data_IF_414443076613
#
_entry.id   IF_414443076613
#
_cell.length_a   1.000
_cell.length_b   1.000
_cell.length_c   1.000
_cell.angle_alpha   90.00
_cell.angle_beta   90.00
_cell.angle_gamma   90.00
#
_symmetry.space_group_name_H-M   'P 1'
#
loop_
_entity.id
_entity.type
_entity.pdbx_description
1 polymer ?
#
# COMPACT_ATOMS: atom_id res chain seq x y z
N UNK A 1 -44.11 -1.12 22.02
CA UNK A 1 -43.37 -0.47 23.08
C UNK A 1 -42.21 -2.04 22.63
N UNK A 2 -41.19 -1.36 21.84
CA UNK A 2 -39.83 -2.02 22.03
C UNK A 2 -38.88 -1.24 20.91
N UNK A 3 -37.98 -0.53 21.70
CA UNK A 3 -36.91 0.57 20.85
C UNK A 3 -35.59 -0.15 20.80
N UNK A 4 -35.54 0.11 19.57
CA UNK A 4 -34.41 -0.47 18.73
C UNK A 4 -33.54 0.67 19.15
N UNK A 5 -32.43 0.02 20.14
CA UNK A 5 -31.28 1.44 20.58
C UNK A 5 -30.31 1.46 19.85
N UNK A 6 -29.89 2.59 18.79
CA UNK A 6 -29.49 3.03 18.01
C UNK A 6 -27.83 3.59 18.72
N UNK A 7 -26.65 2.22 19.07
CA UNK A 7 -25.97 2.38 20.18
C UNK A 7 -25.02 3.17 18.84
N UNK A 8 -24.16 4.38 19.35
CA UNK A 8 -23.44 5.24 18.92
C UNK A 8 -21.65 4.07 19.07
N UNK A 9 -20.87 4.22 17.80
CA UNK A 9 -19.40 4.14 18.00
C UNK A 9 -18.89 2.96 18.53
N UNK A 10 -19.38 1.51 17.78
CA UNK A 10 -18.51 0.58 18.36
C UNK A 10 -17.01 0.78 17.70
N UNK A 11 -16.01 1.01 18.66
CA UNK A 11 -14.71 0.82 18.88
C UNK A 11 -14.69 -0.32 18.12
N UNK A 12 -13.34 -0.10 16.84
CA UNK A 12 -13.12 -1.46 16.32
C UNK A 12 -11.78 -1.99 17.37
N UNK A 13 -12.09 -2.69 18.13
CA UNK A 13 -11.21 -3.75 18.65
C UNK A 13 -10.76 -4.29 18.00
N UNK A 14 -8.70 -3.84 18.55
CA UNK A 14 -7.83 -4.89 17.74
C UNK A 14 -7.81 -6.16 18.08
N UNK A 15 -7.57 -7.41 17.27
CA UNK A 15 -7.42 -8.39 18.07
C UNK A 15 -6.46 -8.87 18.39
N UNK A 16 -6.32 -9.33 19.49
CA UNK A 16 -5.07 -9.36 20.49
C UNK A 16 -4.53 -10.79 19.27
N UNK A 17 -3.42 -11.17 20.28
CA UNK A 17 -2.32 -12.34 19.86
C UNK A 17 -3.04 -13.62 20.63
N UNK A 18 -3.64 -12.92 21.33
CA UNK A 18 -3.74 -14.43 22.35
C UNK A 18 -5.26 -13.54 23.00
N UNK A 19 -6.30 -15.04 23.22
CA UNK A 19 -7.72 -15.10 24.09
C UNK A 19 -7.84 -14.69 25.82
N UNK A 20 -6.17 -14.95 26.06
CA UNK A 20 -5.72 -15.15 27.38
C UNK A 20 -4.56 -14.00 27.67
N UNK A 21 -4.76 -13.11 28.79
CA UNK A 21 -3.86 -12.04 28.98
C UNK A 21 -2.59 -13.33 29.34
N UNK A 22 -1.56 -12.61 28.32
CA UNK A 22 -0.22 -13.08 28.74
C UNK A 22 0.72 -13.09 30.25
N UNK A 23 0.23 -12.45 31.31
CA UNK A 23 0.70 -11.95 32.28
C UNK A 23 -0.13 -12.67 33.09
N UNK A 24 -1.44 -12.19 33.42
CA UNK A 24 -2.67 -12.62 34.56
C UNK A 24 -3.53 -13.82 33.86
N UNK A 25 -3.28 -14.46 32.78
CA UNK A 25 -4.25 -15.17 31.90
C UNK A 25 -5.61 -14.89 32.50
N UNK A 26 -6.57 -13.53 32.50
CA UNK A 26 -7.93 -13.42 32.22
C UNK A 26 -7.86 -13.42 31.09
N UNK A 27 -9.37 -13.24 30.49
CA UNK A 27 -9.57 -13.12 29.12
C UNK A 27 -9.61 -11.28 28.61
N UNK A 28 -8.98 -11.88 27.39
CA UNK A 28 -8.95 -10.72 27.02
C UNK A 28 -9.88 -9.90 25.89
N UNK A 29 -10.46 -8.83 26.00
CA UNK A 29 -11.42 -8.19 24.81
C UNK A 29 -11.14 -7.34 24.07
N UNK A 30 -10.14 -7.17 23.39
CA UNK A 30 -9.74 -6.32 21.72
C UNK A 30 -9.33 -5.25 22.66
N UNK A 31 -9.41 -5.10 23.79
CA UNK A 31 -7.65 -3.86 23.96
C UNK A 31 -6.68 -4.27 24.48
N UNK A 32 -5.93 -3.01 23.82
CA UNK A 32 -4.40 -3.32 23.98
C UNK A 32 -3.52 -3.53 25.55
N UNK A 33 -4.34 -3.12 26.55
CA UNK A 33 -4.51 -3.58 28.00
C UNK A 33 -5.55 -4.40 28.32
N UNK A 34 -5.05 -5.47 29.39
CA UNK A 34 -5.47 -5.83 29.96
C UNK A 34 -6.32 -5.67 30.75
N UNK A 35 -7.74 -5.68 31.07
CA UNK A 35 -8.74 -4.90 32.20
C UNK A 35 -8.41 -5.23 33.38
N UNK A 36 -7.91 -6.49 33.87
CA UNK A 36 -7.73 -6.85 35.12
C UNK A 36 -5.97 -6.37 35.73
N UNK A 37 -4.94 -6.10 34.68
CA UNK A 37 -3.57 -6.16 35.27
C UNK A 37 -3.08 -5.39 34.87
N UNK A 38 -3.64 -4.31 33.71
CA UNK A 38 -3.34 -3.25 33.07
C UNK A 38 -2.11 -3.41 31.90
N UNK A 39 -1.55 -4.92 31.97
CA UNK A 39 -0.52 -4.99 30.87
C UNK A 39 -0.70 -5.18 29.75
N UNK A 40 0.00 -4.03 29.08
CA UNK A 40 0.27 -4.24 27.62
C UNK A 40 0.35 -5.59 26.96
N UNK A 41 -0.98 -5.87 25.79
CA UNK A 41 -1.18 -7.19 25.23
C UNK A 41 -0.31 -7.12 24.25
N UNK A 42 0.49 -8.44 23.55
CA UNK A 42 0.21 -8.44 21.91
C UNK A 42 -0.58 -8.21 21.07
N UNK A 43 -0.49 -7.28 20.06
CA UNK A 43 -1.39 -6.85 18.56
C UNK A 43 -1.34 -8.60 17.93
N UNK A 44 -2.12 -9.05 17.31
CA UNK A 44 -2.39 -10.32 16.64
C UNK A 44 -1.63 -9.15 15.31
N UNK A 45 -0.37 -10.44 14.63
CA UNK A 45 0.46 -10.05 13.82
C UNK A 45 -0.52 -10.85 12.37
N UNK A 46 -1.86 -11.19 12.56
CA UNK A 46 -2.86 -11.81 11.40
C UNK A 46 -3.61 -10.66 11.07
N UNK A 47 -3.68 -9.60 12.03
CA UNK A 47 -4.81 -8.75 11.66
C UNK A 47 -4.17 -7.81 10.94
N UNK A 48 -5.23 -7.35 9.50
CA UNK A 48 -4.74 -6.68 8.47
C UNK A 48 -4.67 -4.89 9.04
N UNK A 49 -3.61 -4.40 8.15
CA UNK A 49 -3.35 -3.08 8.68
C UNK A 49 -4.88 -1.92 8.74
N UNK A 50 -5.69 -2.34 8.11
CA UNK A 50 -7.11 -1.17 7.97
C UNK A 50 -7.76 -1.49 9.14
N UNK A 51 -7.89 -2.71 9.79
CA UNK A 51 -8.98 -3.16 11.03
C UNK A 51 -7.53 -2.61 11.86
N UNK A 52 -6.24 -2.69 11.94
CA UNK A 52 -5.53 -2.29 12.89
C UNK A 52 -5.27 -0.92 13.19
N UNK A 53 -6.08 0.18 12.09
CA UNK A 53 -6.26 1.75 12.08
C UNK A 53 -7.35 1.83 12.45
N UNK A 54 -8.45 0.70 12.59
CA UNK A 54 -9.66 1.16 12.82
C UNK A 54 -10.57 2.23 11.02
N UNK A 55 -9.83 1.15 10.35
CA UNK A 55 -10.54 1.83 9.11
C UNK A 55 -11.20 0.84 8.28
N UNK A 56 -12.31 0.80 7.15
CA UNK A 56 -12.32 0.10 6.79
C UNK A 56 -11.26 0.02 5.16
N UNK A 57 -11.76 -1.41 4.90
CA UNK A 57 -10.79 -1.64 3.69
C UNK A 57 -11.13 -0.94 2.30
N UNK A 58 -10.93 0.08 2.34
CA UNK A 58 -11.28 1.13 0.98
C UNK A 58 -9.95 1.79 0.77
N UNK A 59 -9.60 1.96 -0.30
CA UNK A 59 -8.47 2.39 -1.40
C UNK A 59 -8.70 4.32 -1.05
N UNK A 60 -9.54 4.99 -0.85
CA UNK A 60 -10.13 5.84 -0.51
C UNK A 60 -10.19 6.45 0.71
N UNK A 61 -9.08 6.59 1.46
CA UNK A 61 -9.22 6.20 2.95
C UNK A 61 -8.91 8.10 3.49
N UNK A 62 -9.34 8.25 4.59
CA UNK A 62 -9.45 9.48 5.41
C UNK A 62 -8.21 9.67 5.96
N UNK A 63 -7.12 10.21 5.58
CA UNK A 63 -5.77 10.69 5.98
C UNK A 63 -5.89 11.24 7.81
N UNK A 64 -6.97 12.06 7.49
CA UNK A 64 -7.00 12.56 9.22
C UNK A 64 -7.05 11.57 9.99
N UNK A 65 -7.99 10.94 9.70
CA UNK A 65 -8.35 9.54 10.46
C UNK A 65 -7.60 8.84 10.94
N UNK A 66 -6.34 8.63 9.69
CA UNK A 66 -5.29 7.64 9.71
C UNK A 66 -4.25 8.13 10.57
N UNK A 67 -4.46 9.44 10.08
CA UNK A 67 -3.52 9.83 11.59
C UNK A 67 -3.64 9.84 12.93
N UNK A 68 -4.92 10.25 12.93
CA UNK A 68 -5.60 10.81 14.56
C UNK A 68 -5.03 9.11 14.91
N UNK A 69 -5.84 8.18 14.30
CA UNK A 69 -5.63 6.96 14.68
C UNK A 69 -4.10 6.15 15.19
N UNK A 70 -3.31 6.77 13.82
CA UNK A 70 -2.13 6.36 14.09
C UNK A 70 -0.93 7.25 15.46
N UNK A 71 -1.39 8.38 16.22
CA UNK A 71 -0.77 8.96 17.01
C UNK A 71 -1.73 8.37 18.55
N UNK A 72 -2.98 8.38 18.57
CA UNK A 72 -3.48 7.92 19.63
C UNK A 72 -3.07 6.59 20.15
N UNK A 73 -2.54 5.27 18.88
CA UNK A 73 -2.18 4.14 19.31
C UNK A 73 -0.22 4.06 19.77
N UNK A 74 0.63 5.82 18.93
CA UNK A 74 1.56 5.39 19.22
C UNK A 74 2.09 6.21 20.61
N UNK A 75 0.90 6.53 21.49
CA UNK A 75 1.64 6.90 22.35
C UNK A 75 1.28 6.19 23.39
N UNK A 76 0.04 5.44 23.17
CA UNK A 76 -0.16 3.72 23.85
C UNK A 76 1.12 2.73 23.98
N UNK A 77 1.56 2.65 22.97
CA UNK A 77 2.76 1.83 22.47
C UNK A 77 4.17 2.30 22.91
N UNK A 78 4.62 3.44 22.80
CA UNK A 78 5.68 3.77 22.66
C UNK A 78 6.72 3.34 23.59
N UNK A 79 7.61 3.11 23.11
CA UNK A 79 8.77 2.71 23.85
C UNK A 79 9.43 3.07 24.87
N UNK A 80 9.94 4.04 25.37
CA UNK A 80 9.91 5.41 26.15
C UNK A 80 9.14 4.87 27.51
N UNK A 81 7.43 4.72 27.29
CA UNK A 81 6.74 4.36 28.47
C UNK A 81 6.82 2.73 29.18
N UNK A 82 7.89 2.31 28.52
CA UNK A 82 8.08 0.77 29.02
C UNK A 82 9.41 0.73 29.11
N UNK A 83 10.87 1.38 28.93
CA UNK A 83 11.99 1.48 29.46
C UNK A 83 12.38 0.88 30.65
N UNK A 84 11.85 1.02 31.64
CA UNK A 84 11.28 1.03 33.33
C UNK A 84 10.55 -0.56 33.43
N UNK A 85 9.88 -0.70 32.42
CA UNK A 85 9.15 -2.17 32.70
C UNK A 85 9.55 -3.75 32.56
N UNK A 86 8.87 -4.72 32.72
CA UNK A 86 9.78 -6.06 32.58
C UNK A 86 9.71 -5.84 31.12
N UNK A 87 10.73 -6.76 30.69
CA UNK A 87 11.47 -7.47 29.38
C UNK A 87 10.21 -7.89 28.61
N UNK A 88 9.07 -8.46 28.82
CA UNK A 88 8.10 -9.04 28.19
C UNK A 88 6.91 -7.60 27.85
N UNK A 89 7.27 -6.93 28.86
CA UNK A 89 6.24 -5.59 28.51
C UNK A 89 6.91 -4.63 27.27
N UNK A 90 8.53 -4.64 27.68
CA UNK A 90 9.01 -4.16 26.33
C UNK A 90 8.86 -4.87 25.08
N UNK A 91 9.36 -5.64 25.35
CA UNK A 91 9.28 -6.45 24.05
C UNK A 91 7.73 -6.07 23.15
N UNK A 92 6.94 -6.10 23.98
CA UNK A 92 5.65 -6.01 23.47
C UNK A 92 5.27 -4.94 22.49
N UNK A 93 5.66 -3.92 23.47
CA UNK A 93 5.77 -2.10 22.66
C UNK A 93 6.06 -2.18 21.85
N UNK A 94 7.63 -2.85 21.76
CA UNK A 94 8.83 -2.54 20.54
C UNK A 94 7.40 -3.34 19.64
N UNK A 95 7.78 -4.44 19.79
CA UNK A 95 6.76 -5.43 18.55
C UNK A 95 5.14 -4.62 18.14
N UNK A 96 4.74 -3.70 18.87
CA UNK A 96 3.34 -3.39 18.71
C UNK A 96 3.46 -1.81 17.95
N UNK A 97 4.52 -1.37 18.49
CA UNK A 97 5.43 -0.13 17.99
C UNK A 97 5.58 -0.38 16.15
N UNK A 98 6.03 -1.46 16.00
CA UNK A 98 7.12 -1.94 14.77
C UNK A 98 5.65 -2.45 13.97
N UNK A 99 4.80 -2.86 13.83
CA UNK A 99 3.59 -3.08 13.46
C UNK A 99 2.31 -1.55 12.98
N UNK A 100 2.60 -1.06 13.90
CA UNK A 100 1.60 0.15 13.90
C UNK A 100 2.40 1.15 12.98
N UNK A 101 3.57 1.38 12.69
CA UNK A 101 4.38 2.45 11.67
C UNK A 101 4.77 1.67 10.67
N UNK A 102 4.53 0.33 10.52
CA UNK A 102 4.39 -0.43 9.32
C UNK A 102 2.78 -0.54 8.69
N UNK A 103 2.16 -0.04 9.34
CA UNK A 103 0.80 -0.05 9.27
C UNK A 103 0.20 1.55 8.43
N UNK A 104 0.61 2.23 9.45
CA UNK A 104 0.18 3.63 8.80
C UNK A 104 1.05 3.84 7.64
N UNK A 105 2.49 3.55 8.08
CA UNK A 105 3.30 3.83 6.11
C UNK A 105 2.47 3.46 4.84
N UNK A 106 2.32 1.73 5.15
CA UNK A 106 1.60 0.97 4.09
C UNK A 106 -0.02 1.47 3.74
N UNK A 107 -0.25 2.07 4.78
CA UNK A 107 -2.23 2.97 4.42
C UNK A 107 -1.49 4.17 3.96
N UNK A 108 -0.46 5.38 4.30
CA UNK A 108 -0.33 6.32 4.18
C UNK A 108 -0.23 6.79 2.44
N UNK A 109 0.35 5.60 1.91
CA UNK A 109 1.32 5.85 0.53
C UNK A 109 0.09 4.95 -0.01
N UNK A 110 -0.15 5.70 -1.46
CA UNK A 110 -1.69 5.17 -2.19
C UNK A 110 -1.11 3.99 -2.91
N UNK A 111 -0.42 3.96 -3.31
CA UNK A 111 0.55 2.90 -4.35
C UNK A 111 0.75 1.82 -3.29
N UNK A 112 1.36 2.09 -2.34
CA UNK A 112 1.48 0.80 -1.18
C UNK A 112 0.12 0.24 -0.84
N UNK A 113 -1.30 1.17 -0.11
CA UNK A 113 -2.27 0.96 -0.34
C UNK A 113 -2.97 -0.64 -0.90
N UNK A 114 -2.60 -0.10 -2.38
CA UNK A 114 -3.78 -1.09 -3.42
C UNK A 114 -2.84 -1.97 -3.34
N UNK A 115 -1.03 -2.03 -3.32
CA UNK A 115 -0.37 -3.23 -3.39
C UNK A 115 -1.07 -4.54 -1.89
N UNK A 116 -0.82 -3.47 -1.06
CA UNK A 116 -1.88 -4.33 0.34
C UNK A 116 -2.88 -5.09 0.41
N UNK A 117 -3.84 -4.30 -0.62
CA UNK A 117 -5.11 -4.51 -0.34
C UNK A 117 -5.14 -5.84 -1.81
N UNK A 118 -4.70 -5.82 -2.50
CA UNK A 118 -4.46 -6.66 -3.59
C UNK A 118 -3.76 -7.84 -2.71
N UNK A 119 -2.96 -7.81 -1.89
CA UNK A 119 -2.33 -8.74 -1.06
C UNK A 119 -3.55 -9.72 -0.24
N UNK A 120 -4.30 -8.73 0.78
CA UNK A 120 -5.15 -9.38 1.45
C UNK A 120 -6.72 -9.96 0.21
N UNK A 121 -7.19 -9.74 -0.47
CA UNK A 121 -7.83 -10.24 -1.21
C UNK A 121 -7.36 -11.79 -2.54
N UNK A 122 -5.73 -11.43 -3.03
CA UNK A 122 -5.55 -12.30 -3.76
C UNK A 122 -4.87 -14.06 -2.94
N UNK A 123 -4.83 -13.45 -1.49
CA UNK A 123 -4.16 -14.48 -0.62
C UNK A 123 -2.67 -14.45 -0.31
N UNK A 124 -1.96 -15.85 -0.08
CA UNK A 124 -0.43 -15.62 -0.01
C UNK A 124 0.03 -16.14 -0.98
N UNK A 125 -0.41 -15.41 -2.76
CA UNK A 125 -0.38 -15.41 -4.12
C UNK A 125 0.16 -14.63 -4.82
N UNK A 126 1.62 -14.12 -4.75
CA UNK A 126 2.21 -13.56 -6.05
C UNK A 126 2.41 -11.47 -5.41
N UNK A 127 3.08 -11.14 -4.97
CA UNK A 127 4.04 -10.01 -5.26
C UNK A 127 3.75 -9.78 -7.18
N UNK A 128 3.62 -8.37 -6.88
CA UNK A 128 2.99 -7.71 -8.05
C UNK A 128 4.76 -7.78 -8.77
N UNK A 129 4.87 -9.03 -9.59
CA UNK A 129 5.69 -8.96 -10.75
C UNK A 129 6.37 -7.47 -12.04
N UNK A 130 7.08 -6.80 -11.62
CA UNK A 130 7.37 -6.18 -12.31
C UNK A 130 7.23 -6.43 -14.13
N UNK A 131 6.64 -6.35 -15.09
CA UNK A 131 6.72 -6.78 -16.47
C UNK A 131 6.54 -5.52 -17.46
N UNK A 132 7.06 -5.41 -18.77
CA UNK A 132 7.45 -5.01 -19.72
C UNK A 132 5.38 -4.64 -19.95
N UNK A 133 5.19 -3.38 -20.03
CA UNK A 133 3.36 -3.49 -20.85
C UNK A 133 3.47 -4.30 -22.13
N UNK A 134 2.52 -4.94 -22.52
CA UNK A 134 2.52 -5.67 -23.74
C UNK A 134 2.32 -5.19 -24.67
N UNK A 135 1.89 -4.02 -24.72
CA UNK A 135 1.56 -3.46 -25.67
C UNK A 135 2.50 -2.16 -25.72
N UNK A 136 3.27 -1.95 -24.87
CA UNK A 136 4.87 -0.96 -25.19
C UNK A 136 6.08 -1.45 -25.58
N UNK A 137 6.05 -3.03 -25.67
CA UNK A 137 7.00 -3.64 -26.10
C UNK A 137 7.97 -3.47 -27.03
N UNK A 138 7.33 -3.38 -28.42
CA UNK A 138 8.07 -2.27 -29.37
C UNK A 138 8.71 -1.24 -29.12
N UNK A 139 8.14 -0.44 -28.42
CA UNK A 139 8.48 1.13 -28.16
C UNK A 139 9.44 1.15 -27.16
N UNK A 140 9.63 0.39 -26.38
CA UNK A 140 10.70 0.23 -25.09
C UNK A 140 11.73 -0.52 -25.53
N UNK A 141 11.28 -1.74 -26.96
CA UNK A 141 12.66 -1.96 -27.39
C UNK A 141 13.20 -1.10 -28.47
N UNK A 142 13.08 0.07 -29.05
CA UNK A 142 13.74 0.85 -30.01
C UNK A 142 14.01 1.71 -28.70
N UNK A 143 13.26 2.73 -27.78
CA UNK A 143 13.74 2.68 -26.88
C UNK A 143 15.35 2.63 -26.37
N UNK A 144 15.43 1.52 -25.62
CA UNK A 144 16.45 0.87 -24.92
C UNK A 144 17.85 0.67 -26.43
N UNK A 145 17.52 0.30 -27.37
CA UNK A 145 18.20 0.55 -28.57
C UNK A 145 18.71 2.10 -28.73
N UNK A 146 18.05 2.83 -28.55
CA UNK A 146 18.73 4.40 -28.75
C UNK A 146 19.44 4.79 -27.41
N UNK A 147 18.86 4.49 -26.58
CA UNK A 147 20.04 4.47 -25.06
C UNK A 147 21.03 4.00 -25.66
N UNK A 148 21.33 2.74 -26.00
CA UNK A 148 22.50 1.99 -26.20
C UNK A 148 23.53 2.64 -27.63
N UNK A 149 22.72 3.12 -28.15
CA UNK A 149 23.45 4.06 -29.26
C UNK A 149 24.15 5.50 -28.46
N UNK A 150 23.24 6.02 -28.06
CA UNK A 150 23.47 7.23 -27.28
C UNK A 150 24.91 7.24 -26.10
N UNK A 151 24.67 5.93 -25.73
CA UNK A 151 25.69 5.46 -24.36
C UNK A 151 27.12 5.21 -25.31
N UNK A 152 26.87 4.27 -26.49
CA UNK A 152 28.27 4.20 -27.21
C UNK A 152 28.39 4.89 -28.00
N UNK A 153 28.22 6.45 -28.34
CA UNK A 153 28.61 7.78 -29.14
C UNK A 153 29.53 8.03 -28.06
N UNK A 154 30.84 8.29 -29.20
CA UNK A 154 31.87 9.14 -28.89
C UNK A 154 31.63 10.57 -28.62
N UNK A 155 32.26 11.33 -27.67
CA UNK A 155 31.99 12.60 -27.67
C UNK A 155 32.60 13.19 -28.84
N UNK A 156 31.84 14.20 -29.90
CA UNK A 156 32.22 14.79 -31.11
C UNK A 156 32.00 14.10 -32.61
N UNK A 157 31.88 12.44 -32.46
CA UNK A 157 30.89 11.89 -33.33
C UNK A 157 30.01 12.29 -34.19
N UNK A 158 29.35 12.64 -35.12
CA UNK A 158 27.91 12.78 -36.02
C UNK A 158 27.39 14.03 -35.10
N UNK A 159 28.21 15.02 -34.82
CA UNK A 159 26.92 15.98 -34.03
C UNK A 159 25.40 15.84 -34.22
N UNK A 160 25.00 16.19 -35.83
CA UNK A 160 23.72 16.43 -36.26
C UNK A 160 22.92 14.81 -35.42
N UNK A 161 23.43 13.99 -35.79
CA UNK A 161 23.17 12.40 -35.61
C UNK A 161 22.33 12.91 -34.16
N UNK A 162 23.73 12.76 -33.40
CA UNK A 162 23.63 12.86 -31.47
C UNK A 162 22.36 13.65 -31.17
N UNK A 163 22.08 15.24 -31.86
CA UNK A 163 21.26 15.78 -31.74
C UNK A 163 19.64 15.17 -31.90
N UNK A 164 19.79 14.75 -32.97
CA UNK A 164 18.41 13.91 -33.26
C UNK A 164 18.08 12.66 -32.72
N UNK A 165 18.97 11.72 -32.03
CA UNK A 165 19.03 11.25 -30.60
C UNK A 165 18.47 12.05 -30.02
N UNK A 166 19.17 12.58 -29.57
CA UNK A 166 18.70 13.92 -27.88
C UNK A 166 16.95 13.98 -28.25
N UNK A 167 16.88 14.32 -29.18
CA UNK A 167 15.56 15.21 -29.29
C UNK A 167 14.52 13.71 -29.67
N UNK A 168 14.75 12.84 -29.50
CA UNK A 168 13.98 10.87 -29.82
C UNK A 168 13.70 10.72 -28.45
N UNK A 169 14.88 10.97 -28.02
CA UNK A 169 14.75 10.71 -26.38
C UNK A 169 14.13 10.98 -25.72
N UNK A 170 13.77 12.76 -25.59
CA UNK A 170 13.52 13.49 -25.29
C UNK A 170 11.70 13.24 -25.00
N UNK A 171 11.23 13.02 -26.97
CA UNK A 171 9.91 12.95 -26.91
C UNK A 171 8.99 11.21 -25.98
N UNK A 172 10.68 10.28 -26.56
CA UNK A 172 10.11 9.17 -25.87
C UNK A 172 10.18 9.48 -24.18
N UNK A 173 10.74 10.30 -23.97
CA UNK A 173 9.93 10.39 -22.22
C UNK A 173 9.14 11.07 -21.80
N UNK A 174 9.09 12.12 -22.45
CA UNK A 174 7.40 12.88 -22.51
C UNK A 174 6.59 11.53 -22.57
N UNK A 175 6.32 10.97 -23.81
CA UNK A 175 5.47 10.13 -24.02
C UNK A 175 5.07 9.07 -22.53
N UNK A 176 6.63 8.41 -22.00
CA UNK A 176 6.08 7.34 -20.66
C UNK A 176 5.79 8.53 -19.96
N UNK A 177 6.20 9.34 -19.52
CA UNK A 177 5.36 10.55 -18.62
C UNK A 177 4.42 10.82 -18.49
N UNK A 178 3.68 11.09 -19.78
CA UNK A 178 2.30 11.21 -19.80
C UNK A 178 1.41 9.86 -19.36
N UNK A 179 2.09 8.93 -19.87
CA UNK A 179 1.51 7.18 -19.86
C UNK A 179 1.54 6.97 -18.34
N UNK A 180 2.16 7.32 -17.65
CA UNK A 180 2.53 6.90 -16.16
C UNK A 180 1.38 7.91 -15.25
N UNK A 181 1.33 9.37 -15.76
CA UNK A 181 0.09 10.46 -15.35
C UNK A 181 -1.37 9.54 -15.62
N UNK A 182 -1.59 8.91 -16.98
CA UNK A 182 -2.61 8.30 -17.59
C UNK A 182 -2.91 6.98 -16.30
N UNK A 183 -1.85 6.04 -16.20
CA UNK A 183 -1.92 4.88 -15.51
C UNK A 183 -2.38 5.80 -13.75
N UNK A 184 -2.11 6.43 -13.19
CA UNK A 184 -2.11 6.73 -11.97
C UNK A 184 -3.28 7.25 -11.98
N UNK A 185 -3.79 8.28 -12.80
CA UNK A 185 -5.49 8.53 -13.26
C UNK A 185 -6.27 7.35 -12.95
N UNK A 186 -5.92 6.39 -14.04
CA UNK A 186 -6.83 5.07 -14.12
C UNK A 186 -6.64 4.41 -12.66
N UNK A 187 -5.90 4.34 -12.04
CA UNK A 187 -5.67 3.67 -10.63
C UNK A 187 -6.66 4.56 -9.85
N UNK A 188 -6.91 5.48 -9.55
CA UNK A 188 -7.80 6.64 -8.91
C UNK A 188 -8.96 6.74 -9.16
N UNK A 189 -9.44 6.12 -10.56
CA UNK A 189 -10.91 5.59 -10.90
C UNK A 189 -10.92 4.25 -10.30
N UNK A 190 -9.71 3.01 -10.24
CA UNK A 190 -10.15 1.51 -9.84
C UNK A 190 -10.33 2.10 -8.41
N UNK A 191 -9.86 2.71 -7.65
CA UNK A 191 -9.88 3.02 -6.36
C UNK A 191 -11.78 3.61 -5.72
N UNK A 192 -12.04 4.37 -6.40
CA UNK A 192 -13.30 4.92 -6.42
C UNK A 192 -14.43 3.72 -7.18
N UNK A 193 -13.97 2.74 -7.82
CA UNK A 193 -14.72 1.73 -8.01
C UNK A 193 -15.04 0.80 -7.03
N UNK A 194 -13.77 0.64 -6.58
CA UNK A 194 -13.44 -0.19 -5.42
C UNK A 194 -14.60 -0.07 -4.19
N UNK A 195 -14.10 0.98 -3.41
CA UNK A 195 -14.57 1.90 -2.57
C UNK A 195 -16.62 1.65 -2.86
N UNK A 196 -16.86 2.14 -3.98
CA UNK A 196 -18.61 1.74 -3.91
C UNK A 196 -19.23 0.04 -4.37
N UNK A 197 -18.04 -0.59 -4.87
CA UNK A 197 -18.63 -1.74 -4.43
C UNK A 197 -18.56 -2.60 -3.28
N UNK A 198 -17.88 -2.05 -2.26
CA UNK A 198 -17.62 -2.06 -1.29
C UNK A 198 -18.65 -1.91 0.02
N UNK A 199 -19.71 -0.59 -0.53
CA UNK A 199 -20.90 -0.31 -0.23
C UNK A 199 -21.94 -0.78 -0.32
N UNK A 200 -21.95 -2.04 -1.63
CA UNK A 200 -23.08 -2.81 -1.73
C UNK A 200 -23.57 -3.47 -0.88
N UNK A 201 -25.13 -3.64 -0.29
CA UNK A 201 -25.19 -4.91 0.71
C UNK A 201 -24.89 -6.20 0.52
N UNK A 202 -25.22 -6.50 -0.63
CA UNK A 202 -25.05 -8.44 -0.69
C UNK A 202 -24.29 -8.15 -2.28
N UNK A 203 -23.17 -9.10 -1.92
CA UNK A 203 -22.51 -9.31 -3.50
C UNK A 203 -22.85 -11.24 -4.08
N UNK A 204 -23.46 -10.10 -5.18
CA UNK A 204 -23.95 -11.24 -6.26
C UNK A 204 -22.70 -11.95 -7.51
N UNK A 205 -22.94 -12.60 -7.77
CA UNK A 205 -21.50 -13.33 -8.80
C UNK A 205 -20.99 -12.55 -9.72
N UNK A 206 -21.85 -11.30 -10.18
CA UNK A 206 -21.46 -9.88 -11.04
C UNK A 206 -20.42 -8.92 -9.75
N UNK A 207 -20.66 -8.84 -8.72
CA UNK A 207 -20.12 -7.82 -7.79
C UNK A 207 -18.60 -9.10 -7.44
N UNK A 208 -18.72 -10.04 -7.04
CA UNK A 208 -16.76 -11.20 -7.52
C UNK A 208 -16.61 -10.79 -8.98
N UNK A 209 -17.23 -11.19 -9.98
CA UNK A 209 -16.06 -11.01 -11.29
C UNK A 209 -15.83 -9.35 -11.12
N UNK A 210 -16.63 -8.51 -10.71
CA UNK A 210 -16.20 -6.95 -11.08
C UNK A 210 -15.22 -6.60 -10.10
N UNK A 211 -15.12 -7.28 -8.26
CA UNK A 211 -14.12 -7.44 -7.60
C UNK A 211 -12.88 -7.78 -8.30
N UNK A 212 -12.70 -9.37 -8.99
CA UNK A 212 -11.85 -10.10 -9.46
C UNK A 212 -10.80 -8.93 -11.20
N UNK A 213 -11.56 -8.49 -11.37
CA UNK A 213 -11.64 -7.52 -12.83
C UNK A 213 -10.91 -6.36 -12.34
N UNK A 214 -11.30 -6.23 -11.24
CA UNK A 214 -10.22 -4.59 -11.00
C UNK A 214 -8.73 -5.07 -10.27
N UNK A 215 -8.94 -6.07 -9.23
CA UNK A 215 -7.58 -6.65 -8.63
C UNK A 215 -7.04 -7.09 -9.71
N UNK A 216 -7.37 -7.34 -10.82
CA UNK A 216 -6.29 -7.94 -12.05
C UNK A 216 -5.79 -6.72 -12.66
N UNK A 217 -6.60 -5.45 -12.88
CA UNK A 217 -6.38 -4.40 -13.59
C UNK A 217 -5.51 -3.71 -12.72
N UNK A 218 -5.77 -3.02 -11.46
CA UNK A 218 -4.61 -2.86 -10.54
C UNK A 218 -3.70 -3.64 -10.18
N UNK A 219 -3.45 -4.85 -10.24
CA UNK A 219 -1.91 -5.09 -10.51
C UNK A 219 -1.54 -5.15 -11.78
N UNK A 220 -2.05 -5.29 -12.94
CA UNK A 220 -1.33 -4.75 -14.21
C UNK A 220 -0.67 -3.08 -14.26
N UNK A 221 -1.77 -2.39 -13.60
CA UNK A 221 -1.09 -1.15 -13.85
C UNK A 221 0.06 -0.66 -12.70
N UNK A 222 -0.12 -1.74 -11.51
CA UNK A 222 1.04 -1.17 -10.54
C UNK A 222 2.61 -1.95 -10.82
N UNK A 223 1.96 -2.96 -11.91
CA UNK A 223 3.31 -3.81 -12.74
C UNK A 223 3.85 -2.54 -13.44
N UNK A 224 3.44 -2.38 -14.16
CA UNK A 224 3.79 -1.40 -15.91
C UNK A 224 3.78 -0.14 -14.97
N UNK A 225 3.30 0.56 -14.26
CA UNK A 225 4.11 1.77 -13.31
C UNK A 225 5.48 1.75 -12.66
N UNK A 226 5.78 0.45 -12.09
CA UNK A 226 7.40 0.11 -11.92
C UNK A 226 7.88 -0.32 -12.84
N UNK A 227 7.25 -0.62 -13.60
CA UNK A 227 8.60 -1.38 -15.05
C UNK A 227 9.11 0.73 -15.97
N UNK A 228 7.91 1.17 -15.84
CA UNK A 228 8.30 2.41 -16.32
C UNK A 228 8.97 3.46 -16.20
N UNK A 229 8.45 3.68 -14.61
CA UNK A 229 9.68 4.55 -13.59
C UNK A 229 10.70 4.14 -13.64
N UNK A 230 11.43 3.01 -14.02
CA UNK A 230 12.65 2.41 -13.65
C UNK A 230 13.28 2.88 -15.03
N UNK A 231 12.51 2.75 -16.46
CA UNK A 231 13.15 3.13 -17.10
C UNK A 231 13.14 4.93 -17.48
N UNK A 232 12.60 5.52 -17.44
CA UNK A 232 12.53 7.29 -16.98
C UNK A 232 13.57 7.28 -16.40
N UNK A 233 13.81 6.78 -15.07
CA UNK A 233 15.34 7.21 -13.92
C UNK A 233 16.31 6.83 -15.22
N UNK A 234 16.13 5.59 -15.96
CA UNK A 234 17.87 5.05 -16.36
C UNK A 234 17.66 6.21 -18.06
N UNK A 235 16.88 6.87 -18.32
CA UNK A 235 16.99 7.98 -19.54
C UNK A 235 17.28 9.19 -18.91
N UNK A 236 16.79 9.46 -17.26
CA UNK A 236 17.29 10.51 -17.14
C UNK A 236 18.75 10.81 -16.69
N UNK A 237 19.53 9.28 -16.10
CA UNK A 237 20.59 9.20 -15.99
C UNK A 237 21.34 9.30 -17.25
N UNK A 238 21.15 8.87 -18.13
CA UNK A 238 21.70 8.50 -19.71
C UNK A 238 22.05 9.84 -20.45
N UNK A 239 20.70 10.56 -20.43
CA UNK A 239 20.63 11.77 -20.66
C UNK A 239 21.04 13.50 -20.26
N UNK A 240 20.83 13.06 -19.02
CA UNK A 240 20.96 14.27 -17.97
C UNK A 240 22.44 14.33 -17.60
#
# INVERSE_FOLDING_TARGET
>A
MDQTHNMPGKRTELQMARSMCWHCQSEVHGEYFCVQCVKVQPVSKELDYFTCLGLPRLLNIDLGALEAKFYELSRAFHPDFFQNKSESEQAISLGNSALLNTAYRTLKDPIRRAEYLIQLEAGSAKDIRTSPPADLFEEILALQEDLEEFRSASPGQNPVHMEELRTRLKVDRETLERRQLEMEHRLAELFTAWDNLQSRKQPDDQARRERDAMLKEMREILSNRTYLRNIVNDMVATTG
#
